data_IF_962010238045
#
_entry.id   IF_962010238045
#
_cell.length_a   1.000
_cell.length_b   1.000
_cell.length_c   1.000
_cell.angle_alpha   90.00
_cell.angle_beta   90.00
_cell.angle_gamma   90.00
#
_symmetry.space_group_name_H-M   'P 1'
#
loop_
_entity.id
_entity.type
_entity.pdbx_description
1 polymer ?
#
# COMPACT_ATOMS: atom_id res chain seq x y z
N UNK A 1 20.02 25.75 -7.92
CA UNK A 1 18.67 25.14 -7.13
C UNK A 1 19.12 23.97 -6.22
N UNK A 2 18.33 23.88 -4.74
CA UNK A 2 18.84 23.12 -4.06
C UNK A 2 17.84 22.02 -3.97
N UNK A 3 18.60 20.90 -4.02
CA UNK A 3 17.57 19.86 -3.93
C UNK A 3 17.33 19.09 -2.30
N UNK A 4 15.97 19.17 -2.06
CA UNK A 4 15.83 18.42 -0.45
C UNK A 4 15.05 17.13 -0.82
N UNK A 5 15.49 16.11 0.08
CA UNK A 5 14.83 15.22 -0.14
C UNK A 5 14.11 14.82 1.26
N UNK A 6 13.09 14.57 1.38
CA UNK A 6 11.91 14.24 2.66
C UNK A 6 12.55 12.35 3.14
N UNK A 7 13.01 12.29 4.41
CA UNK A 7 13.69 11.42 4.67
C UNK A 7 12.52 10.36 4.95
N UNK A 8 11.54 10.46 5.02
CA UNK A 8 10.21 9.97 4.96
C UNK A 8 9.89 9.02 3.56
N UNK A 9 9.50 9.66 2.49
CA UNK A 9 9.25 9.38 1.52
C UNK A 9 9.65 9.57 0.40
N UNK A 10 11.14 9.87 0.50
CA UNK A 10 11.97 10.33 -0.43
C UNK A 10 11.52 10.97 -1.66
N UNK A 11 10.48 11.50 -1.37
CA UNK A 11 10.02 12.99 -2.58
C UNK A 11 11.27 13.96 -2.48
N UNK A 12 11.69 14.20 -3.59
CA UNK A 12 12.59 15.33 -3.77
C UNK A 12 12.06 16.37 -4.48
N UNK A 13 12.35 17.79 -3.93
CA UNK A 13 11.95 19.22 -3.65
C UNK A 13 13.13 20.12 -4.15
N UNK A 14 13.04 20.74 -5.17
CA UNK A 14 13.74 21.72 -5.82
C UNK A 14 13.32 23.21 -5.35
N UNK A 15 14.10 23.51 -4.49
CA UNK A 15 13.84 25.06 -4.04
C UNK A 15 15.31 25.52 -3.59
N UNK A 16 15.06 26.97 -2.95
CA UNK A 16 15.95 27.55 -2.19
C UNK A 16 15.99 27.15 -0.78
N UNK A 17 14.86 26.78 -0.29
CA UNK A 17 14.17 26.13 1.34
C UNK A 17 13.46 24.99 0.82
N UNK A 18 13.10 24.36 1.86
CA UNK A 18 12.68 22.97 1.83
C UNK A 18 11.08 23.48 1.86
N UNK A 19 9.50 22.68 1.47
CA UNK A 19 8.68 22.80 1.45
C UNK A 19 7.88 23.23 3.21
N UNK A 20 7.10 23.58 3.39
CA UNK A 20 6.62 23.73 4.67
C UNK A 20 6.05 22.14 5.46
N UNK A 21 5.91 21.43 4.38
CA UNK A 21 4.95 20.12 4.66
C UNK A 21 5.21 19.38 3.23
N UNK A 22 5.58 18.10 3.21
CA UNK A 22 5.88 17.30 1.90
C UNK A 22 4.26 17.00 1.83
N UNK A 23 4.32 17.00 -0.04
CA UNK A 23 3.34 17.08 -0.45
C UNK A 23 3.21 15.90 -0.81
N UNK A 24 3.57 14.36 -0.49
CA UNK A 24 3.46 13.65 -0.98
C UNK A 24 2.73 12.61 0.47
N UNK A 25 3.57 12.88 1.24
CA UNK A 25 3.46 11.95 3.12
C UNK A 25 2.89 13.30 3.60
N UNK A 26 3.08 14.68 3.89
CA UNK A 26 2.12 15.13 4.36
C UNK A 26 3.29 15.42 5.88
N UNK A 27 4.37 14.96 5.97
CA UNK A 27 5.59 15.80 7.00
C UNK A 27 5.99 16.97 6.90
N UNK A 28 6.36 17.29 8.00
CA UNK A 28 6.94 18.72 8.13
C UNK A 28 8.73 18.75 8.11
N UNK A 29 8.72 20.35 7.43
CA UNK A 29 9.87 20.37 6.85
C UNK A 29 11.09 19.62 7.21
N UNK A 30 11.36 19.79 8.92
CA UNK A 30 12.52 19.25 9.67
C UNK A 30 12.86 17.39 8.95
N UNK A 31 12.06 17.54 8.40
CA UNK A 31 12.64 15.81 7.94
C UNK A 31 12.69 15.85 6.25
N UNK A 32 12.95 17.33 5.88
CA UNK A 32 14.04 17.08 4.43
C UNK A 32 15.34 17.29 5.13
N UNK A 33 16.55 16.42 4.13
CA UNK A 33 17.47 16.90 4.11
C UNK A 33 17.97 17.15 2.49
N UNK A 34 18.89 18.28 2.72
CA UNK A 34 20.00 18.73 1.96
C UNK A 34 20.53 17.67 0.46
N UNK A 35 20.12 17.48 0.02
CA UNK A 35 20.87 16.71 -0.96
C UNK A 35 21.96 17.55 -1.57
N UNK A 36 23.40 17.35 -1.07
CA UNK A 36 24.50 17.99 -1.77
C UNK A 36 24.89 17.52 -2.61
N UNK A 37 25.28 18.46 -4.28
CA UNK A 37 25.22 17.76 -5.60
C UNK A 37 27.16 17.22 -5.45
N UNK A 38 26.99 16.27 -5.22
CA UNK A 38 28.60 15.62 -6.11
C UNK A 38 28.68 16.21 -6.96
N UNK A 39 29.54 16.93 -7.26
CA UNK A 39 30.60 17.56 -8.44
C UNK A 39 30.73 16.60 -9.64
N UNK A 40 29.89 16.33 -10.07
CA UNK A 40 30.57 15.37 -11.56
C UNK A 40 31.74 15.97 -12.00
N UNK A 41 32.40 14.38 -12.41
CA UNK A 41 33.67 14.61 -13.42
C UNK A 41 33.04 14.14 -14.94
N UNK A 42 33.59 15.33 -15.68
CA UNK A 42 33.21 15.53 -17.10
C UNK A 42 33.22 14.18 -18.01
N UNK A 43 32.25 13.71 -18.79
CA UNK A 43 32.46 13.36 -20.31
C UNK A 43 33.21 12.28 -20.26
N UNK A 44 32.69 10.87 -21.04
CA UNK A 44 33.48 10.65 -21.89
C UNK A 44 32.17 9.48 -23.22
N UNK A 45 32.28 10.32 -24.05
CA UNK A 45 31.21 9.54 -25.35
C UNK A 45 30.97 7.98 -25.20
N UNK A 46 29.86 7.90 -26.37
CA UNK A 46 29.01 6.89 -26.60
C UNK A 46 29.83 5.40 -27.48
N UNK A 47 29.24 4.30 -26.71
CA UNK A 47 28.85 3.40 -28.19
C UNK A 47 29.99 2.01 -27.84
N UNK A 48 29.05 0.86 -28.36
CA UNK A 48 28.40 -0.20 -27.92
C UNK A 48 28.93 -1.85 -27.68
N UNK A 49 28.40 -2.45 -27.34
CA UNK A 49 27.73 -4.15 -27.79
C UNK A 49 28.41 -4.90 -27.21
N UNK A 50 27.73 -6.09 -26.79
CA UNK A 50 27.70 -7.47 -26.71
C UNK A 50 28.75 -8.08 -25.41
N UNK A 51 27.79 -8.81 -24.96
CA UNK A 51 27.74 -10.34 -24.80
C UNK A 51 28.74 -11.01 -23.43
N UNK A 52 27.64 -11.49 -22.30
CA UNK A 52 28.15 -12.70 -22.11
C UNK A 52 29.17 -13.04 -20.75
N UNK A 53 28.48 -13.74 -19.74
CA UNK A 53 29.38 -14.45 -19.04
C UNK A 53 30.13 -14.60 -17.49
N UNK A 54 29.40 -15.15 -16.77
CA UNK A 54 30.16 -15.65 -15.36
C UNK A 54 31.04 -15.16 -14.66
N UNK A 55 31.24 -15.24 -13.30
CA UNK A 55 31.40 -15.90 -12.34
C UNK A 55 32.26 -15.26 -11.52
N UNK A 56 31.99 -15.44 -10.28
CA UNK A 56 33.07 -15.23 -8.95
C UNK A 56 33.69 -14.56 -8.17
N UNK A 57 32.91 -14.81 -6.94
CA UNK A 57 33.23 -14.45 -5.74
C UNK A 57 33.94 -13.68 -4.98
N UNK A 58 34.37 -12.67 -3.93
CA UNK A 58 35.43 -12.60 -3.13
C UNK A 58 34.29 -11.13 -2.33
N UNK A 59 34.13 -11.28 -1.00
CA UNK A 59 34.56 -10.27 0.14
C UNK A 59 35.47 -9.14 -0.12
N UNK A 60 34.94 -7.66 0.62
CA UNK A 60 35.20 -7.68 1.95
C UNK A 60 34.49 -6.54 2.32
N UNK A 61 34.95 -7.02 3.85
CA UNK A 61 33.64 -5.99 4.65
C UNK A 61 34.67 -4.25 4.87
N UNK A 62 33.62 -3.49 5.13
CA UNK A 62 34.21 -2.37 6.27
C UNK A 62 32.51 -1.36 6.85
N UNK A 63 32.99 -1.56 7.96
CA UNK A 63 32.63 -0.81 8.89
C UNK A 63 30.62 0.18 8.85
N UNK A 64 30.24 -0.44 10.00
CA UNK A 64 29.26 0.07 10.94
C UNK A 64 29.45 1.11 11.39
N UNK A 65 28.67 2.11 11.00
CA UNK A 65 28.78 2.91 12.70
C UNK A 65 27.96 2.32 13.49
N UNK A 66 27.81 2.22 14.53
CA UNK A 66 27.22 1.49 15.95
C UNK A 66 25.99 2.67 16.20
N UNK A 67 24.80 2.10 16.00
CA UNK A 67 23.72 3.20 16.44
C UNK A 67 22.64 2.18 16.46
N UNK A 68 22.32 1.18 17.84
CA UNK A 68 21.39 0.76 17.58
C UNK A 68 19.80 1.04 18.62
N UNK A 69 19.08 1.47 17.33
CA UNK A 69 17.34 1.74 17.72
C UNK A 69 16.65 1.02 16.77
N UNK A 70 16.92 -0.15 16.66
CA UNK A 70 16.29 -1.21 15.24
C UNK A 70 14.76 -1.55 16.34
N UNK A 71 13.82 -0.97 15.94
CA UNK A 71 12.54 -1.98 16.08
C UNK A 71 12.69 -3.69 16.43
N UNK A 72 13.40 -3.70 15.55
CA UNK A 72 13.48 -4.93 15.31
C UNK A 72 14.54 -6.40 16.50
N UNK A 73 15.78 -5.56 16.76
CA UNK A 73 16.15 -6.11 18.01
C UNK A 73 15.54 -6.84 19.02
N UNK A 74 14.72 -5.78 20.18
CA UNK A 74 13.72 -6.50 20.52
C UNK A 74 12.72 -7.90 20.23
N UNK A 75 12.32 -7.76 19.32
CA UNK A 75 11.42 -9.09 18.33
C UNK A 75 12.12 -10.38 18.42
N UNK A 76 13.11 -9.77 17.87
CA UNK A 76 14.57 -11.11 17.57
C UNK A 76 14.52 -11.69 19.30
N UNK A 77 15.18 -11.11 19.95
CA UNK A 77 15.98 -11.16 21.63
C UNK A 77 14.32 -12.55 22.44
N UNK A 78 12.73 -11.98 21.85
CA UNK A 78 12.01 -12.71 21.90
C UNK A 78 11.53 -13.84 21.47
N UNK A 79 11.95 -13.95 20.60
CA UNK A 79 10.87 -14.80 19.04
C UNK A 79 12.11 -15.94 18.96
N UNK A 80 13.39 -15.99 18.90
CA UNK A 80 14.33 -16.79 18.68
C UNK A 80 14.40 -16.62 17.26
N UNK A 81 15.39 -18.01 16.50
CA UNK A 81 15.22 -18.14 15.58
C UNK A 81 14.37 -18.12 14.26
N UNK A 82 13.01 -18.03 15.16
CA UNK A 82 12.07 -17.90 13.57
C UNK A 82 11.56 -16.66 13.60
N UNK A 83 12.55 -15.17 14.43
CA UNK A 83 12.20 -14.09 14.30
C UNK A 83 13.06 -13.53 13.15
N UNK A 84 14.41 -14.01 12.81
CA UNK A 84 15.06 -14.05 11.89
C UNK A 84 14.30 -14.33 10.46
N UNK A 85 13.97 -15.36 10.62
CA UNK A 85 12.88 -15.28 8.68
C UNK A 85 11.92 -14.93 9.08
N UNK A 86 11.11 -14.52 9.88
CA UNK A 86 10.48 -13.22 9.55
C UNK A 86 10.54 -11.76 9.29
N UNK A 87 11.43 -11.32 9.61
CA UNK A 87 12.72 -10.20 9.67
C UNK A 87 12.93 -10.29 8.25
N UNK A 88 13.65 -11.41 7.78
CA UNK A 88 14.05 -11.56 6.52
C UNK A 88 12.87 -11.57 5.57
N UNK A 89 11.81 -12.10 5.62
CA UNK A 89 10.51 -11.99 4.83
C UNK A 89 9.54 -11.24 4.27
N UNK A 90 9.79 -10.24 5.69
CA UNK A 90 9.59 -8.83 6.20
C UNK A 90 10.25 -7.54 5.59
N UNK A 91 11.25 -7.98 5.00
CA UNK A 91 11.79 -6.91 4.15
C UNK A 91 11.98 -7.30 3.34
N UNK A 92 12.08 -8.66 2.53
CA UNK A 92 11.49 -8.73 1.23
C UNK A 92 10.21 -8.49 0.94
N UNK A 93 9.58 -8.63 1.87
CA UNK A 93 7.86 -8.30 0.92
C UNK A 93 8.02 -6.57 0.52
N UNK A 94 8.43 -5.72 2.01
CA UNK A 94 8.86 -4.36 1.26
C UNK A 94 9.86 -3.89 0.14
N UNK A 95 10.88 -5.11 0.05
CA UNK A 95 11.72 -4.62 -1.14
C UNK A 95 10.79 -5.03 -2.69
N UNK A 96 10.11 -5.63 -2.14
CA UNK A 96 9.40 -6.32 -3.65
C UNK A 96 8.21 -5.82 -4.32
N UNK A 97 7.86 -4.61 -2.76
CA UNK A 97 6.62 -3.87 -3.51
C UNK A 97 5.34 -4.65 -3.03
N UNK A 98 5.23 -5.76 -1.92
CA UNK A 98 4.23 -6.68 -1.98
C UNK A 98 3.04 -6.06 -1.51
N UNK A 99 3.16 -4.95 -0.50
CA UNK A 99 1.56 -4.29 -0.52
C UNK A 99 1.23 -3.17 -1.91
N UNK A 100 1.84 -2.69 -2.76
CA UNK A 100 1.15 -2.48 -4.08
C UNK A 100 0.76 -3.20 -4.55
N UNK A 101 1.31 -4.63 -5.30
CA UNK A 101 0.91 -5.66 -5.48
C UNK A 101 -0.09 -6.52 -5.01
N UNK A 102 -0.48 -6.91 -3.47
CA UNK A 102 -1.38 -7.05 -2.97
C UNK A 102 -2.55 -6.45 -3.35
N UNK A 103 -2.51 -4.76 -3.39
CA UNK A 103 -3.82 -4.29 -3.50
C UNK A 103 -4.99 -4.10 -4.41
N UNK A 104 -3.83 -4.37 -5.55
CA UNK A 104 -4.73 -4.79 -7.27
C UNK A 104 -5.69 -5.88 -6.95
N UNK A 105 -5.56 -6.49 -6.59
CA UNK A 105 -6.79 -7.80 -6.41
C UNK A 105 -8.26 -7.15 -5.63
N UNK A 106 -8.26 -6.20 -4.64
CA UNK A 106 -9.46 -5.64 -3.93
C UNK A 106 -9.89 -4.27 -4.69
N UNK A 107 -9.17 -3.62 -5.31
CA UNK A 107 -8.76 -2.22 -6.32
C UNK A 107 -9.39 -2.97 -7.41
N UNK A 108 -9.14 -4.03 -8.38
CA UNK A 108 -10.02 -4.68 -9.46
C UNK A 108 -11.13 -5.08 -9.25
N UNK A 109 -11.36 -5.94 -8.49
CA UNK A 109 -12.53 -6.88 -7.96
C UNK A 109 -14.12 -5.44 -7.74
N UNK A 110 -13.69 -5.08 -6.44
CA UNK A 110 -14.56 -3.97 -5.73
C UNK A 110 -15.51 -3.35 -6.86
N UNK A 111 -14.59 -2.36 -7.83
CA UNK A 111 -15.47 -2.18 -8.93
C UNK A 111 -16.93 -2.71 -9.64
N UNK A 112 -16.19 -3.71 -10.23
CA UNK A 112 -16.88 -5.45 -10.65
C UNK A 112 -18.24 -5.34 -9.40
N UNK A 113 -17.85 -6.00 -8.41
CA UNK A 113 -18.94 -5.77 -7.26
C UNK A 113 -19.67 -5.04 -7.46
N UNK A 114 -19.39 -3.91 -7.04
CA UNK A 114 -20.74 -2.49 -6.90
C UNK A 114 -21.23 -2.78 -8.48
N UNK A 115 -20.81 -2.93 -9.80
CA UNK A 115 -21.38 -3.00 -11.00
C UNK A 115 -22.41 -3.75 -11.05
N UNK A 116 -22.11 -5.11 -10.59
CA UNK A 116 -22.78 -6.44 -10.52
C UNK A 116 -24.46 -6.36 -9.27
N UNK A 117 -23.91 -5.70 -8.90
CA UNK A 117 -24.80 -5.35 -7.44
C UNK A 117 -25.88 -4.35 -8.13
N UNK A 118 -25.52 -3.51 -8.76
CA UNK A 118 -26.39 -2.37 -9.11
C UNK A 118 -26.77 -3.03 -10.41
N UNK A 119 -26.28 -3.32 -11.01
CA UNK A 119 -27.33 -4.50 -12.78
C UNK A 119 -28.22 -5.48 -12.32
N UNK A 120 -27.74 -6.17 -10.89
CA UNK A 120 -28.70 -7.30 -10.05
C UNK A 120 -29.83 -6.26 -9.67
N UNK A 121 -29.59 -5.16 -8.75
CA UNK A 121 -31.06 -4.73 -7.97
C UNK A 121 -31.88 -3.66 -9.34
N UNK A 122 -31.75 -3.65 -10.59
CA UNK A 122 -32.16 -3.09 -11.79
C UNK A 122 -33.09 -3.94 -12.42
N UNK A 123 -32.40 -5.49 -12.44
CA UNK A 123 -32.59 -6.68 -13.45
C UNK A 123 -33.37 -7.13 -12.54
N UNK A 124 -33.69 -7.28 -11.07
CA UNK A 124 -34.07 -8.30 -10.22
C UNK A 124 -32.97 -9.93 -10.40
N UNK A 125 -32.09 -10.02 -11.04
CA UNK A 125 -31.19 -10.69 -11.60
C UNK A 125 -30.41 -11.91 -10.15
N UNK A 126 -30.83 -12.60 -9.98
CA UNK A 126 -29.65 -13.38 -8.54
C UNK A 126 -28.86 -14.25 -8.64
N UNK A 127 -28.59 -14.26 -10.05
CA UNK A 127 -27.27 -14.81 -10.67
C UNK A 127 -25.99 -13.11 -10.73
N UNK A 128 -26.61 -12.13 -11.09
CA UNK A 128 -25.85 -11.34 -10.89
C UNK A 128 -25.52 -10.82 -9.37
N UNK A 129 -26.42 -10.72 -8.30
CA UNK A 129 -26.15 -10.60 -6.97
C UNK A 129 -24.94 -11.98 -6.39
N UNK A 130 -25.61 -13.24 -7.20
CA UNK A 130 -24.80 -14.47 -6.63
C UNK A 130 -23.53 -14.26 -6.91
N UNK A 131 -22.96 -13.59 -8.74
CA UNK A 131 -21.64 -13.42 -8.76
C UNK A 131 -20.75 -12.67 -7.96
N UNK A 132 -21.88 -11.30 -7.95
CA UNK A 132 -21.55 -10.03 -6.69
C UNK A 132 -20.62 -10.57 -5.08
N UNK A 133 -21.68 -11.59 -4.91
CA UNK A 133 -20.87 -12.38 -3.69
C UNK A 133 -19.63 -12.80 -4.16
N UNK A 134 -20.01 -14.06 -4.67
CA UNK A 134 -19.01 -14.51 -4.85
C UNK A 134 -17.40 -13.71 -4.86
N UNK A 135 -17.34 -12.78 -5.38
CA UNK A 135 -16.38 -11.66 -6.04
C UNK A 135 -16.03 -11.17 -4.22
N UNK A 136 -17.32 -10.55 -3.83
CA UNK A 136 -16.91 -9.96 -2.19
C UNK A 136 -16.13 -11.40 -1.51
N UNK A 137 -15.94 -12.45 -1.29
CA UNK A 137 -15.66 -13.82 -0.59
C UNK A 137 -14.06 -13.48 -1.22
N UNK A 138 -13.85 -13.50 -2.27
CA UNK A 138 -12.39 -13.02 -2.76
C UNK A 138 -11.88 -11.70 -2.34
N UNK A 139 -12.18 -11.16 -2.13
CA UNK A 139 -12.07 -9.71 -1.47
C UNK A 139 -11.58 -9.80 -0.53
N UNK A 140 -12.44 -10.24 0.32
CA UNK A 140 -11.89 -10.68 2.08
C UNK A 140 -11.35 -11.13 2.37
N UNK A 141 -10.79 -12.91 1.42
CA UNK A 141 -9.69 -13.92 1.82
C UNK A 141 -8.63 -12.37 1.32
N UNK A 142 -8.51 -11.86 0.68
CA UNK A 142 -7.05 -10.56 0.35
C UNK A 142 -7.01 -9.86 1.52
N UNK A 143 -8.36 -9.17 2.18
CA UNK A 143 -8.01 -8.37 2.92
C UNK A 143 -6.95 -8.51 4.32
N UNK A 144 -6.70 -10.42 4.75
CA UNK A 144 -5.76 -10.27 5.75
C UNK A 144 -4.46 -9.66 5.18
N UNK A 145 -3.97 -10.53 3.90
CA UNK A 145 -2.67 -10.19 3.12
C UNK A 145 -2.57 -8.61 2.97
N UNK A 146 -3.81 -7.83 2.58
CA UNK A 146 -3.73 -6.01 2.46
C UNK A 146 -3.49 -6.01 3.56
N UNK A 147 -3.94 -6.13 4.87
CA UNK A 147 -3.37 -5.56 6.00
C UNK A 147 -2.23 -5.64 6.51
N UNK A 148 -1.56 -6.95 6.74
CA UNK A 148 -0.31 -7.52 6.74
C UNK A 148 0.77 -6.43 6.02
N UNK A 149 0.87 -6.60 4.61
CA UNK A 149 1.67 -5.94 4.11
C UNK A 149 1.53 -4.25 3.96
N UNK A 150 0.38 -3.91 4.31
CA UNK A 150 0.43 -2.11 4.84
C UNK A 150 0.66 -1.94 5.86
N UNK A 151 0.81 -2.52 7.03
CA UNK A 151 1.30 -2.40 8.40
C UNK A 151 2.80 -2.31 8.15
N UNK A 152 3.28 -3.77 7.08
CA UNK A 152 4.50 -3.46 7.11
C UNK A 152 5.25 -2.60 6.43
N UNK A 153 4.96 -2.25 5.68
CA UNK A 153 5.46 -1.02 4.73
C UNK A 153 5.32 0.17 5.43
N UNK A 154 3.99 0.59 6.22
CA UNK A 154 3.96 1.62 6.90
C UNK A 154 4.89 1.68 7.81
N UNK A 155 5.21 0.59 9.00
CA UNK A 155 6.49 0.47 9.74
C UNK A 155 7.55 0.51 9.30
N UNK A 156 7.91 0.06 7.95
CA UNK A 156 9.46 0.28 7.35
C UNK A 156 10.12 1.22 6.38
N UNK A 157 8.93 1.44 5.46
CA UNK A 157 9.20 2.49 4.69
C UNK A 157 8.83 4.13 5.01
N UNK A 158 7.75 4.28 5.71
CA UNK A 158 7.43 5.56 6.18
C UNK A 158 7.66 5.47 7.37
N UNK A 159 8.50 5.05 8.42
CA UNK A 159 8.66 5.33 9.95
C UNK A 159 7.30 5.40 10.78
N UNK A 160 6.28 4.73 10.37
CA UNK A 160 4.92 4.68 11.23
C UNK A 160 4.70 6.13 11.26
N UNK A 161 4.84 6.99 9.80
CA UNK A 161 4.36 8.62 10.02
C UNK A 161 3.23 8.57 10.64
N UNK A 162 2.29 9.33 11.21
CA UNK A 162 1.05 9.80 11.47
C UNK A 162 0.66 10.95 11.39
N UNK A 163 0.38 11.20 9.80
CA UNK A 163 0.70 12.62 9.52
C UNK A 163 -1.60 12.26 8.65
N UNK A 164 -1.72 13.83 8.22
CA UNK A 164 -3.38 12.84 7.76
C UNK A 164 -3.41 12.39 6.69
N UNK A 165 -2.72 12.30 5.80
CA UNK A 165 -2.59 11.73 4.82
C UNK A 165 -2.83 10.03 4.59
N UNK A 166 -1.82 9.40 5.99
CA UNK A 166 -2.02 8.27 6.59
C UNK A 166 -2.89 7.78 7.15
N UNK A 167 -3.94 8.80 8.22
CA UNK A 167 -5.07 8.48 8.71
C UNK A 167 -6.24 8.83 7.57
N UNK A 168 -6.52 9.45 6.99
CA UNK A 168 -7.52 9.34 5.86
C UNK A 168 -7.28 7.85 5.10
N UNK A 169 -6.13 7.52 4.49
CA UNK A 169 -6.23 5.75 3.49
C UNK A 169 -6.23 5.03 4.61
N UNK A 170 -5.95 4.92 6.33
CA UNK A 170 -6.50 3.61 6.76
C UNK A 170 -7.56 3.72 7.28
N UNK A 171 -8.72 4.78 7.29
CA UNK A 171 -9.76 5.07 7.57
C UNK A 171 -10.84 4.66 6.61
N UNK A 172 -10.48 5.35 5.30
CA UNK A 172 -10.71 5.14 4.22
C UNK A 172 -10.22 3.32 3.46
N UNK A 173 -9.13 2.28 3.80
CA UNK A 173 -9.62 1.06 4.03
C UNK A 173 -10.36 0.35 4.63
N UNK A 174 -10.59 0.78 6.05
CA UNK A 174 -11.14 -0.03 7.21
C UNK A 174 -12.49 0.33 6.61
N UNK A 175 -13.11 1.05 6.39
CA UNK A 175 -14.33 1.85 5.85
C UNK A 175 -14.79 0.43 4.68
N UNK A 176 -13.51 0.80 3.43
CA UNK A 176 -13.64 -1.17 2.57
C UNK A 176 -14.31 -1.84 3.26
N UNK A 177 -13.28 -2.21 4.21
CA UNK A 177 -13.30 -3.84 5.09
C UNK A 177 -14.38 -4.23 5.55
N UNK A 178 -14.94 -3.06 6.53
CA UNK A 178 -16.35 -3.05 6.97
C UNK A 178 -17.51 -3.43 6.23
N UNK A 179 -17.24 -2.40 5.44
CA UNK A 179 -18.76 -2.81 4.04
C UNK A 179 -18.50 -3.86 3.67
N UNK A 180 -17.31 -4.43 3.17
CA UNK A 180 -17.15 -5.80 2.95
C UNK A 180 -17.74 -7.29 3.32
N UNK A 181 -17.53 -7.40 4.82
CA UNK A 181 -18.11 -7.88 6.08
C UNK A 181 -19.27 -7.66 6.04
N UNK A 182 -19.42 -6.45 6.02
CA UNK A 182 -21.33 -6.37 6.55
C UNK A 182 -21.68 -6.88 5.26
N UNK A 183 -21.94 -7.00 3.70
CA UNK A 183 -22.40 -6.89 2.38
C UNK A 183 -22.32 -8.82 2.76
N UNK A 184 -21.46 -9.37 2.74
CA UNK A 184 -20.50 -10.77 3.06
C UNK A 184 -22.21 -11.29 3.66
N UNK A 185 -22.20 -11.09 5.24
CA UNK A 185 -22.47 -11.19 6.34
C UNK A 185 -24.51 -11.19 6.02
N UNK A 186 -24.73 -10.18 5.41
CA UNK A 186 -26.10 -9.30 5.12
C UNK A 186 -26.74 -10.79 4.16
N UNK A 187 -25.59 -10.40 3.29
CA UNK A 187 -26.26 -12.03 2.19
C UNK A 187 -26.04 -12.94 2.47
N UNK A 188 -25.93 -13.40 3.09
CA UNK A 188 -25.74 -14.83 4.31
C UNK A 188 -27.18 -15.23 4.78
N UNK A 189 -27.63 -13.90 5.23
CA UNK A 189 -28.69 -14.13 6.56
C UNK A 189 -29.78 -14.01 5.30
N UNK A 190 -29.82 -12.80 4.19
CA UNK A 190 -30.91 -12.50 3.59
C UNK A 190 -30.47 -12.82 2.18
N UNK A 191 -30.36 -14.01 1.25
CA UNK A 191 -29.62 -14.08 -0.49
C UNK A 191 -30.83 -12.94 -0.79
N UNK A 192 -31.94 -13.12 -0.98
CA UNK A 192 -32.56 -12.31 -1.72
C UNK A 192 -33.11 -10.69 -1.28
N UNK A 193 -31.57 -10.46 -0.38
CA UNK A 193 -31.94 -8.80 -0.22
C UNK A 193 -32.30 -8.05 -1.04
N UNK A 194 -32.04 -7.50 -2.53
CA UNK A 194 -32.52 -6.79 -3.19
C UNK A 194 -34.03 -6.81 -3.47
N UNK A 195 -34.77 -7.92 -3.37
CA UNK A 195 -36.50 -7.81 -3.01
C UNK A 195 -36.67 -7.48 -1.75
N UNK A 196 -35.99 -7.48 -0.65
CA UNK A 196 -36.31 -6.12 0.08
C UNK A 196 -36.34 -4.81 0.49
N UNK A 197 -36.97 -4.32 1.14
CA UNK A 197 -37.25 -3.13 2.17
C UNK A 197 -35.78 -2.44 2.02
N UNK A 198 -34.86 -3.44 2.62
CA UNK A 198 -33.51 -3.13 2.64
C UNK A 198 -32.24 -2.87 1.38
N UNK A 199 -32.92 -3.42 0.16
CA UNK A 199 -32.19 -3.38 -1.26
C UNK A 199 -31.28 -2.15 -1.10
N UNK A 200 -31.93 -1.14 -1.07
CA UNK A 200 -31.38 0.28 -1.61
C UNK A 200 -30.35 0.45 -0.24
N UNK A 201 -30.28 0.45 0.32
CA UNK A 201 -28.92 0.40 1.72
C UNK A 201 -27.98 -0.50 1.17
N UNK A 202 -28.47 -2.15 1.18
CA UNK A 202 -27.34 -2.99 0.55
C UNK A 202 -26.71 -2.15 -0.73
N UNK A 203 -27.13 -1.82 -1.67
CA UNK A 203 -26.85 -1.43 -2.66
C UNK A 203 -25.35 -0.14 -2.54
N UNK A 204 -25.91 0.90 -1.38
CA UNK A 204 -25.43 2.21 -0.72
C UNK A 204 -24.28 1.67 -0.26
N UNK A 205 -23.89 0.40 1.13
CA UNK A 205 -22.66 -0.08 1.17
C UNK A 205 -22.08 -0.49 0.39
N UNK A 206 -22.12 -1.45 -0.73
CA UNK A 206 -21.50 -1.63 -1.87
C UNK A 206 -20.92 -0.30 -2.46
N UNK A 207 -21.36 0.78 -2.66
CA UNK A 207 -20.71 2.16 -3.13
C UNK A 207 -19.80 2.54 -2.12
N UNK A 208 -20.21 2.58 -1.20
CA UNK A 208 -19.44 3.27 -0.34
C UNK A 208 -18.71 2.15 0.05
N UNK A 209 -18.30 1.10 -0.40
CA UNK A 209 -17.39 0.24 -0.39
C UNK A 209 -16.32 0.75 -1.19
N UNK A 210 -16.78 1.02 -2.40
CA UNK A 210 -15.91 0.81 -3.24
C UNK A 210 -15.88 2.75 -3.33
N UNK A 211 -15.88 3.58 -2.99
CA UNK A 211 -15.81 4.90 -2.51
C UNK A 211 -14.42 5.20 -1.71
N UNK A 212 -14.60 4.24 -0.67
CA UNK A 212 -13.46 3.68 0.53
C UNK A 212 -12.03 3.22 -0.44
N UNK A 213 -12.60 1.68 -1.12
CA UNK A 213 -11.22 1.31 -1.67
C UNK A 213 -10.64 2.41 -2.68
N UNK A 214 -11.31 3.76 -3.51
CA UNK A 214 -11.03 4.32 -4.11
C UNK A 214 -10.07 5.40 -3.71
N UNK A 215 -10.80 5.95 -2.69
CA UNK A 215 -9.66 7.02 -1.69
C UNK A 215 -8.51 6.23 -1.46
N UNK A 216 -8.57 5.10 -0.73
CA UNK A 216 -7.25 4.34 -0.27
C UNK A 216 -6.36 4.31 -1.44
N UNK A 217 -6.83 3.75 -2.30
CA UNK A 217 -6.11 3.53 -3.69
C UNK A 217 -5.63 4.48 -4.14
N UNK A 218 -5.96 5.73 -4.88
CA UNK A 218 -5.61 7.37 -5.21
C UNK A 218 -4.54 7.43 -4.28
N UNK A 219 -4.75 7.27 -2.57
CA UNK A 219 -3.65 7.79 -1.38
C UNK A 219 -2.45 7.32 -2.10
N UNK A 220 -2.99 5.94 -1.78
CA UNK A 220 -1.76 4.37 -2.05
C UNK A 220 -0.89 4.97 -3.00
N UNK A 221 -1.62 5.22 -4.63
CA UNK A 221 -0.75 6.00 -5.78
C UNK A 221 0.16 6.72 -5.61
N UNK A 222 -0.54 7.97 -4.89
CA UNK A 222 0.05 9.25 -4.57
C UNK A 222 1.24 8.75 -3.63
N UNK A 223 1.46 8.24 -3.05
CA UNK A 223 2.31 8.03 -1.96
C UNK A 223 3.63 6.59 -3.34
N UNK A 224 3.28 6.21 -3.59
CA UNK A 224 3.90 5.40 -4.67
C UNK A 224 4.71 6.08 -5.72
N UNK A 225 3.98 6.81 -6.48
CA UNK A 225 4.63 7.70 -7.59
C UNK A 225 5.49 8.88 -7.34
N UNK A 226 4.74 8.99 -6.11
CA UNK A 226 5.52 10.83 -5.43
C UNK A 226 5.05 11.70 -6.26
N UNK A 227 3.87 11.76 -6.85
CA UNK A 227 3.18 12.81 -7.15
C UNK A 227 2.43 13.50 -5.79
#
# INVERSE_FOLDING_TARGET
MKKWQCSVCKYVHTGEEPPEKCPVCGVASDKFVLLEEDTEPDTIEAEPVAEASKSDDSQEASSAPSGTDTPGAAFIEKFGPAAVHMEKAAQLMVKHHAHPMSVHLPNGVIPIVAILVILAWFSGSQLLLQAGFINLVFVLISLPIVGLTGVLEWQRKYNQAQTKVFKIKIAAASVAAICCIISIIWYLVNPEVLGSSGAWLFVFINVLMLAGAGVAGHIGGKLVFKE
#
